data_IF_143399153314
#
_entry.id   IF_143399153314
#
_cell.length_a   1.000
_cell.length_b   1.000
_cell.length_c   1.000
_cell.angle_alpha   90.00
_cell.angle_beta   90.00
_cell.angle_gamma   90.00
#
_symmetry.space_group_name_H-M   'P 1'
#
loop_
_entity.id
_entity.type
_entity.pdbx_description
1 polymer ?
#
# COMPACT_ATOMS: atom_id res chain seq x y z
N UNK A 1 2.27 -71.97 -34.76
CA UNK A 1 2.12 -71.36 -33.56
C UNK A 1 2.93 -69.53 -34.03
N UNK A 2 1.99 -68.68 -34.47
CA UNK A 2 2.63 -67.43 -35.00
C UNK A 2 2.92 -66.41 -33.38
N UNK A 3 4.28 -65.94 -33.84
CA UNK A 3 4.79 -65.32 -32.71
C UNK A 3 3.34 -63.81 -32.46
N UNK A 4 2.58 -63.21 -33.31
CA UNK A 4 1.80 -62.61 -32.95
C UNK A 4 0.87 -62.90 -32.51
N UNK A 5 0.09 -64.29 -31.96
CA UNK A 5 -0.80 -64.85 -31.31
C UNK A 5 -0.59 -64.95 -30.18
N UNK A 6 0.76 -64.66 -29.51
CA UNK A 6 1.62 -64.63 -28.09
C UNK A 6 1.28 -63.51 -27.39
N UNK A 7 1.43 -62.28 -28.52
CA UNK A 7 1.22 -60.80 -27.82
C UNK A 7 -0.10 -60.67 -27.52
N UNK A 8 -1.41 -60.82 -28.51
CA UNK A 8 -2.36 -60.59 -28.11
C UNK A 8 -2.60 -61.09 -26.92
N UNK A 9 -2.56 -62.48 -26.21
CA UNK A 9 -2.99 -63.02 -25.18
C UNK A 9 -2.62 -62.20 -23.88
N UNK A 10 -1.69 -61.50 -23.84
CA UNK A 10 -0.94 -60.92 -22.82
C UNK A 10 -1.08 -59.43 -22.42
N UNK A 11 -2.15 -59.31 -24.01
CA UNK A 11 -2.45 -57.84 -23.64
C UNK A 11 -3.72 -57.94 -22.71
N UNK A 12 -4.93 -59.07 -23.01
CA UNK A 12 -6.27 -58.93 -21.93
C UNK A 12 -6.27 -59.12 -20.71
N UNK A 13 -4.83 -59.12 -20.04
CA UNK A 13 -4.68 -59.62 -18.69
C UNK A 13 -3.96 -58.26 -18.37
N UNK A 14 -3.22 -57.75 -19.71
CA UNK A 14 -2.57 -56.16 -18.93
C UNK A 14 -3.21 -54.82 -19.09
N UNK A 15 -4.55 -54.68 -19.34
CA UNK A 15 -5.33 -53.46 -19.42
C UNK A 15 -5.76 -52.84 -18.14
N UNK A 16 -5.07 -53.20 -16.64
CA UNK A 16 -5.62 -52.64 -15.63
C UNK A 16 -4.23 -51.56 -15.65
N UNK A 17 -3.68 -50.82 -16.36
CA UNK A 17 -3.29 -49.76 -16.73
C UNK A 17 -4.17 -48.76 -15.86
N UNK A 18 -4.22 -48.47 -14.60
CA UNK A 18 -4.74 -47.38 -13.85
C UNK A 18 -5.26 -46.80 -14.53
N UNK A 19 -5.84 -45.98 -15.17
CA UNK A 19 -6.27 -44.56 -16.26
C UNK A 19 -6.48 -43.93 -14.54
N UNK A 20 -5.35 -43.20 -14.45
CA UNK A 20 -5.34 -42.08 -13.60
C UNK A 20 -6.25 -40.87 -14.17
N UNK A 21 -6.79 -41.14 -15.09
CA UNK A 21 -7.46 -39.61 -15.68
C UNK A 21 -8.93 -39.90 -15.64
N UNK A 22 -9.55 -40.92 -15.08
CA UNK A 22 -10.90 -41.38 -14.99
C UNK A 22 -11.59 -40.81 -13.38
N UNK A 23 -11.18 -39.89 -12.59
CA UNK A 23 -11.55 -39.86 -11.67
C UNK A 23 -11.07 -37.82 -11.59
N UNK A 24 -12.61 -37.41 -11.68
CA UNK A 24 -12.99 -36.04 -11.54
C UNK A 24 -11.82 -34.93 -12.40
N UNK A 25 -12.26 -35.03 -13.75
CA UNK A 25 -12.07 -34.17 -14.67
C UNK A 25 -12.30 -32.64 -13.53
N UNK A 26 -11.16 -31.65 -12.91
CA UNK A 26 -11.63 -30.20 -12.74
C UNK A 26 -12.25 -29.55 -13.00
N UNK A 27 -13.90 -29.74 -13.03
CA UNK A 27 -15.07 -28.82 -13.51
C UNK A 27 -15.20 -27.41 -13.15
N UNK A 28 -14.14 -26.58 -12.29
CA UNK A 28 -13.97 -25.71 -12.13
C UNK A 28 -12.51 -25.15 -11.63
N UNK A 29 -11.32 -25.36 -12.27
CA UNK A 29 -10.01 -24.94 -11.73
C UNK A 29 -9.85 -23.55 -10.79
N UNK A 30 -11.00 -23.17 -10.96
CA UNK A 30 -10.68 -22.01 -10.08
C UNK A 30 -11.89 -22.47 -8.15
N UNK A 31 -12.44 -23.22 -8.47
CA UNK A 31 -12.98 -23.72 -7.02
C UNK A 31 -11.68 -24.73 -6.38
N UNK A 32 -10.96 -25.40 -7.19
CA UNK A 32 -9.96 -26.82 -6.60
C UNK A 32 -8.66 -25.83 -6.48
N UNK A 33 -8.38 -24.62 -7.61
CA UNK A 33 -6.95 -24.00 -6.97
C UNK A 33 -7.61 -23.16 -6.02
N UNK A 34 -7.24 -22.98 -4.89
CA UNK A 34 -7.12 -21.94 -4.23
C UNK A 34 -5.64 -21.16 -4.08
N UNK A 35 -5.26 -19.97 -4.67
CA UNK A 35 -4.17 -19.46 -4.73
C UNK A 35 -3.76 -18.87 -3.23
N UNK A 36 -3.51 -19.93 -2.52
CA UNK A 36 -3.19 -19.76 -1.22
C UNK A 36 -1.79 -19.82 -1.23
N UNK A 37 -1.46 -18.19 -0.05
CA UNK A 37 -0.55 -17.71 -0.05
C UNK A 37 0.62 -18.77 0.53
N UNK A 38 1.30 -19.08 0.15
CA UNK A 38 2.65 -19.94 1.35
C UNK A 38 2.73 -19.44 2.41
N UNK A 39 3.17 -20.02 3.61
CA UNK A 39 3.83 -19.30 4.53
C UNK A 39 4.63 -18.49 4.72
N UNK A 40 5.62 -18.89 3.37
CA UNK A 40 7.08 -17.71 3.40
C UNK A 40 6.73 -16.68 2.55
N UNK A 41 5.61 -16.70 1.85
CA UNK A 41 5.05 -15.79 1.12
C UNK A 41 4.38 -14.64 1.73
N UNK A 42 3.78 -14.89 2.53
CA UNK A 42 3.12 -14.43 3.71
C UNK A 42 3.98 -13.51 4.75
N UNK A 43 4.80 -14.51 5.07
CA UNK A 43 5.98 -13.69 5.92
C UNK A 43 6.67 -12.56 5.06
N UNK A 44 7.40 -12.60 3.80
CA UNK A 44 7.75 -12.36 3.15
C UNK A 44 6.94 -10.41 2.65
N UNK A 45 5.39 -11.12 2.52
CA UNK A 45 4.86 -9.74 2.78
C UNK A 45 4.76 -9.20 3.31
N UNK A 46 4.96 -9.61 4.89
CA UNK A 46 4.71 -8.76 6.24
C UNK A 46 5.88 -8.07 6.68
N UNK A 47 7.36 -9.16 5.91
CA UNK A 47 8.38 -8.03 6.08
C UNK A 47 7.99 -6.66 5.54
N UNK A 48 7.66 -6.80 3.81
CA UNK A 48 7.56 -5.92 3.18
C UNK A 48 6.81 -4.63 4.06
N UNK A 49 5.67 -4.73 4.27
CA UNK A 49 4.87 -4.10 4.82
C UNK A 49 5.26 -3.39 5.84
N UNK A 50 6.27 -3.99 6.90
CA UNK A 50 6.85 -3.15 7.68
C UNK A 50 8.03 -2.06 6.82
N UNK A 51 8.41 -3.12 5.68
CA UNK A 51 9.73 -1.83 5.31
C UNK A 51 8.75 -0.56 4.95
N UNK A 52 7.51 -0.64 4.19
CA UNK A 52 6.34 0.37 3.65
C UNK A 52 6.57 1.35 4.98
N UNK A 53 6.00 0.80 6.16
CA UNK A 53 5.41 1.53 6.97
C UNK A 53 6.96 2.44 7.93
N UNK A 54 8.04 2.15 7.50
CA UNK A 54 9.17 2.78 8.36
C UNK A 54 9.55 3.85 7.07
N UNK A 55 9.33 3.17 6.07
CA UNK A 55 9.64 4.35 4.61
C UNK A 55 8.82 5.41 4.92
N UNK A 56 7.09 5.07 4.89
CA UNK A 56 6.63 6.72 5.05
C UNK A 56 6.62 7.41 6.18
N UNK A 57 6.67 6.77 7.61
CA UNK A 57 6.83 7.50 8.83
C UNK A 57 8.24 8.06 8.56
N UNK A 58 9.44 7.39 8.02
CA UNK A 58 10.71 8.39 8.03
C UNK A 58 10.28 9.18 6.87
N UNK A 59 9.51 9.17 6.10
CA UNK A 59 9.52 10.12 4.78
C UNK A 59 8.39 11.42 5.59
N UNK A 60 7.75 11.31 6.19
CA UNK A 60 6.85 11.84 7.22
C UNK A 60 8.32 12.83 8.09
N UNK A 61 9.05 12.51 8.38
CA UNK A 61 9.62 13.31 9.84
C UNK A 61 10.93 14.30 8.65
N UNK A 62 10.97 13.42 7.53
CA UNK A 62 11.90 14.71 6.71
C UNK A 62 11.22 15.31 5.41
N UNK A 63 9.42 15.50 5.55
CA UNK A 63 8.84 16.27 4.59
C UNK A 63 9.35 15.73 3.14
N UNK A 64 9.67 14.34 2.76
CA UNK A 64 9.52 13.50 1.76
C UNK A 64 8.15 13.13 1.13
N UNK A 65 7.38 13.97 0.74
CA UNK A 65 6.51 13.43 0.38
C UNK A 65 6.11 12.69 -1.19
N UNK A 66 7.22 12.77 -1.65
CA UNK A 66 7.57 12.21 -3.27
C UNK A 66 7.33 10.85 -2.54
N UNK A 67 8.41 10.54 -1.86
CA UNK A 67 8.44 9.04 -1.18
C UNK A 67 7.05 8.39 -0.47
N UNK A 68 6.57 9.11 0.39
CA UNK A 68 5.47 8.78 1.11
C UNK A 68 4.16 8.63 -0.07
N UNK A 69 4.46 9.31 -0.97
CA UNK A 69 3.19 9.04 -2.18
C UNK A 69 3.37 7.45 -2.56
N UNK A 70 4.74 7.52 -3.22
CA UNK A 70 5.44 6.04 -3.62
C UNK A 70 4.89 4.96 -3.00
N UNK A 71 4.78 5.09 -1.63
CA UNK A 71 4.94 4.16 -0.33
C UNK A 71 3.38 3.45 -0.38
N UNK A 72 2.35 4.69 -0.26
CA UNK A 72 1.00 4.91 0.14
C UNK A 72 0.34 4.25 -1.41
N UNK A 73 0.78 4.49 -2.46
CA UNK A 73 0.53 3.71 -3.94
C UNK A 73 0.58 2.08 -4.15
N UNK A 74 2.28 2.07 -3.20
CA UNK A 74 2.53 0.36 -3.21
C UNK A 74 1.24 -0.40 -2.49
N UNK A 75 1.04 0.43 -1.24
CA UNK A 75 0.33 -0.47 0.15
C UNK A 75 -0.94 -0.62 -0.69
N UNK A 76 -1.53 0.47 -1.46
CA UNK A 76 -2.69 0.28 -1.95
C UNK A 76 -2.75 -0.56 -3.47
N UNK A 77 -1.59 -1.19 -3.89
CA UNK A 77 -2.06 -1.88 -4.98
C UNK A 77 -1.92 -2.96 -4.54
N UNK A 78 -1.10 -3.16 -3.24
CA UNK A 78 -1.03 -4.54 -2.41
C UNK A 78 -2.22 -5.10 -1.83
N UNK A 79 -2.62 -4.29 -1.06
CA UNK A 79 -3.76 -4.32 -1.25
C UNK A 79 -5.25 -4.63 -1.91
N UNK A 80 -5.35 -3.92 -2.89
CA UNK A 80 -6.75 -4.44 -4.00
C UNK A 80 -5.80 -5.68 -4.62
N UNK A 81 -4.84 -6.58 -4.99
CA UNK A 81 -4.57 -7.52 -5.54
C UNK A 81 -4.82 -8.48 -4.32
N UNK A 82 -4.13 -8.56 -2.77
CA UNK A 82 -4.57 -9.56 -1.62
C UNK A 82 -5.78 -9.06 -1.48
N UNK A 83 -6.23 -8.27 -0.96
CA UNK A 83 -7.70 -8.00 -0.01
C UNK A 83 -7.76 -8.47 1.20
N UNK A 84 -6.87 -7.89 2.09
CA UNK A 84 -6.41 -8.92 2.95
C UNK A 84 -6.86 -7.86 4.20
N UNK A 85 -7.54 -7.82 5.26
CA UNK A 85 -7.94 -6.76 6.10
C UNK A 85 -6.75 -5.86 6.79
N UNK A 86 -5.78 -6.85 7.27
CA UNK A 86 -4.49 -6.45 8.12
C UNK A 86 -3.81 -5.34 6.93
N UNK A 87 -3.83 -5.20 5.82
CA UNK A 87 -3.19 -4.43 4.79
C UNK A 87 -3.68 -2.73 4.66
N UNK A 88 -5.16 -3.51 4.63
CA UNK A 88 -5.73 -2.29 4.63
C UNK A 88 -5.51 -1.55 5.88
N UNK A 89 -5.90 -2.36 7.23
CA UNK A 89 -5.43 -1.63 8.27
C UNK A 89 -4.30 -0.96 8.90
N UNK A 90 -2.84 -1.46 7.84
CA UNK A 90 -1.90 -1.00 7.98
C UNK A 90 -1.85 0.54 6.70
N UNK A 91 -2.00 0.28 5.79
CA UNK A 91 -2.65 1.76 5.23
C UNK A 91 -3.64 2.96 5.52
N UNK A 92 -4.66 2.53 6.25
CA UNK A 92 -5.35 3.32 7.17
C UNK A 92 -4.62 3.81 8.67
N UNK A 93 -3.40 3.08 9.25
CA UNK A 93 -2.63 3.41 10.36
C UNK A 93 -1.73 4.59 9.36
N UNK A 94 -1.09 4.31 8.06
CA UNK A 94 0.09 5.22 7.25
C UNK A 94 -0.81 6.38 7.29
N UNK A 95 -1.86 6.38 6.52
CA UNK A 95 -2.89 7.62 6.46
C UNK A 95 -3.01 8.62 7.55
N UNK A 96 -3.37 8.17 8.78
CA UNK A 96 -3.36 8.74 9.99
C UNK A 96 -2.38 9.09 10.33
N UNK A 97 -1.40 8.73 10.16
CA UNK A 97 0.30 9.31 11.13
C UNK A 97 0.56 10.44 10.18
N UNK A 98 0.18 10.37 9.03
CA UNK A 98 0.63 11.19 8.28
C UNK A 98 -0.82 12.75 8.00
N UNK A 99 -2.02 12.35 8.56
CA UNK A 99 -3.02 13.22 8.74
C UNK A 99 -2.61 14.16 9.50
N UNK A 100 -2.16 13.24 10.76
CA UNK A 100 -2.16 13.73 12.00
C UNK A 100 -0.73 15.05 11.91
N UNK A 101 0.44 14.54 11.21
CA UNK A 101 1.49 15.32 11.16
C UNK A 101 1.18 16.34 10.17
N UNK A 102 0.38 16.88 9.24
CA UNK A 102 -0.18 17.64 8.83
C UNK A 102 -0.85 18.30 8.95
N UNK A 103 -1.62 17.90 9.99
CA UNK A 103 -2.28 19.21 11.11
C UNK A 103 -1.54 19.33 12.17
N UNK A 104 -0.53 18.79 12.46
CA UNK A 104 0.37 19.95 13.15
C UNK A 104 1.06 20.70 12.95
N UNK A 105 1.79 20.61 11.88
CA UNK A 105 2.30 21.64 10.59
C UNK A 105 1.31 22.91 10.79
N UNK A 106 0.60 22.85 10.14
CA UNK A 106 -0.71 23.85 10.28
C UNK A 106 -1.29 24.41 10.83
N UNK A 107 -1.38 23.55 12.42
CA UNK A 107 -1.31 24.58 13.53
C UNK A 107 -0.54 25.11 14.05
N UNK A 108 1.15 24.98 13.73
CA UNK A 108 2.29 25.48 14.18
C UNK A 108 2.17 26.54 13.37
N UNK A 109 1.81 26.34 12.14
CA UNK A 109 2.43 27.82 11.17
C UNK A 109 0.90 29.00 11.30
N UNK A 110 -0.10 28.46 12.20
CA UNK A 110 -1.28 29.57 12.75
C UNK A 110 -0.70 30.20 13.78
N UNK A 111 -0.01 29.15 14.20
CA UNK A 111 0.25 30.14 16.00
C UNK A 111 1.31 31.43 16.10
N UNK A 112 2.31 30.83 14.99
CA UNK A 112 3.14 31.34 14.71
C UNK A 112 2.67 33.28 14.14
N UNK A 113 1.80 32.60 13.71
CA UNK A 113 1.02 33.98 12.85
C UNK A 113 -0.46 34.31 13.68
N UNK A 114 -0.86 34.11 14.47
CA UNK A 114 -1.14 34.50 15.61
C UNK A 114 -0.78 35.39 16.53
N UNK A 115 0.43 34.79 16.59
CA UNK A 115 1.53 35.40 17.62
C UNK A 115 2.27 36.19 16.70
N UNK A 116 2.62 36.56 15.92
CA UNK A 116 3.14 37.72 15.02
C UNK A 116 2.06 38.80 15.11
N UNK A 117 0.48 38.85 14.82
CA UNK A 117 -0.39 39.19 14.84
C UNK A 117 -0.89 39.89 16.43
N UNK A 118 -1.15 39.49 16.91
CA UNK A 118 -1.28 39.59 18.46
C UNK A 118 -0.11 40.55 18.87
N UNK A 119 1.09 40.10 18.81
CA UNK A 119 1.84 41.32 19.69
C UNK A 119 2.74 42.64 18.63
N UNK A 120 2.35 42.76 17.51
CA UNK A 120 2.41 44.13 16.60
C UNK A 120 4.33 43.57 16.17
N UNK A 121 4.61 42.66 16.14
CA UNK A 121 6.02 42.22 15.87
C UNK A 121 6.30 42.13 15.14
N UNK A 122 7.16 43.31 14.23
CA UNK A 122 7.87 43.30 13.06
C UNK A 122 8.10 41.77 12.67
N UNK A 123 7.76 41.20 11.48
CA UNK A 123 7.86 39.50 10.87
C UNK A 123 9.56 39.70 10.99
N UNK A 124 9.80 38.69 11.36
CA UNK A 124 11.46 38.35 11.44
C UNK A 124 11.22 37.83 9.77
N UNK A 125 13.11 37.62 9.08
CA UNK A 125 12.77 37.02 8.28
C UNK A 125 13.12 35.51 8.42
N UNK A 126 13.02 34.93 9.39
CA UNK A 126 13.22 33.82 10.13
C UNK A 126 11.52 33.39 9.94
N UNK A 127 10.49 34.18 10.64
CA UNK A 127 9.01 34.00 10.50
C UNK A 127 8.74 33.88 8.97
N UNK A 128 9.34 34.74 7.91
CA UNK A 128 9.19 34.70 6.73
C UNK A 128 9.65 33.42 5.66
N UNK A 129 10.98 32.86 6.33
CA UNK A 129 10.89 31.81 5.69
C UNK A 129 10.68 30.73 6.17
N UNK A 130 9.87 30.54 7.51
CA UNK A 130 9.20 29.48 8.19
C UNK A 130 7.77 28.95 7.19
N UNK A 131 7.12 30.51 7.22
CA UNK A 131 5.94 30.64 6.57
C UNK A 131 5.97 29.55 5.12
N UNK A 132 7.37 30.32 4.44
CA UNK A 132 7.68 29.78 2.97
C UNK A 132 7.74 28.30 3.21
N UNK A 133 8.22 27.77 3.99
CA UNK A 133 8.49 26.35 4.44
C UNK A 133 6.83 25.84 4.63
N UNK A 134 6.27 26.20 5.24
CA UNK A 134 4.86 25.55 5.47
C UNK A 134 4.06 25.51 4.13
N UNK A 135 4.14 26.43 3.29
CA UNK A 135 3.54 26.61 1.63
C UNK A 135 4.04 26.14 1.17
N UNK A 136 5.11 26.13 0.90
CA UNK A 136 5.76 25.01 -0.04
C UNK A 136 5.34 23.36 0.21
N UNK A 137 5.38 23.05 2.21
CA UNK A 137 4.88 21.61 2.03
C UNK A 137 3.83 21.60 1.52
N UNK A 138 2.43 22.36 1.71
CA UNK A 138 1.24 22.36 1.55
C UNK A 138 1.09 22.29 0.19
N UNK A 139 2.21 23.19 -0.64
CA UNK A 139 1.94 23.04 -2.15
C UNK A 139 2.51 21.49 -2.69
N UNK A 140 3.39 21.29 -2.33
CA UNK A 140 3.97 19.68 -2.48
C UNK A 140 2.93 18.45 -2.30
N UNK A 141 2.12 18.48 -1.43
CA UNK A 141 0.95 17.60 -0.73
C UNK A 141 0.09 17.84 -2.06
N UNK A 142 -0.55 19.20 -2.01
CA UNK A 142 -1.61 18.97 -3.63
C UNK A 142 -1.57 18.80 -4.95
N UNK A 143 0.59 19.07 -4.81
CA UNK A 143 0.96 18.86 -6.79
C UNK A 143 0.74 17.35 -7.05
N UNK A 144 1.30 16.63 -5.34
CA UNK A 144 1.74 15.34 -5.54
C UNK A 144 0.25 14.53 -5.68
N UNK A 145 -0.74 14.93 -5.56
CA UNK A 145 -1.95 14.13 -5.50
C UNK A 145 -2.35 13.81 -4.64
N UNK A 146 -1.57 13.68 -3.32
CA UNK A 146 -1.46 12.78 -2.18
C UNK A 146 -3.22 12.70 -1.70
N UNK A 147 -3.37 14.30 -1.32
CA UNK A 147 -4.80 13.93 -0.68
C UNK A 147 -5.58 13.62 -1.71
N UNK A 148 -6.19 13.84 -2.78
CA UNK A 148 -6.88 12.95 -3.26
C UNK A 148 -7.05 11.54 -3.55
N UNK A 149 -5.46 10.93 -3.86
CA UNK A 149 -5.25 9.63 -3.86
C UNK A 149 -5.15 8.62 -2.86
N UNK A 150 -5.18 9.82 -1.37
CA UNK A 150 -5.02 8.78 -0.07
C UNK A 150 -5.25 9.78 1.40
N UNK A 151 -5.18 10.76 1.23
CA UNK A 151 -5.56 12.11 2.69
C UNK A 151 -7.48 11.85 2.61
N UNK A 152 -7.87 11.99 1.46
CA UNK A 152 -9.75 12.02 1.60
C UNK A 152 -9.95 13.73 1.42
N UNK A 153 -11.19 13.94 1.73
CA UNK A 153 -11.22 15.40 1.97
C UNK A 153 -11.45 16.28 2.86
N UNK A 154 -10.67 15.21 3.84
CA UNK A 154 -11.06 15.47 5.19
C UNK A 154 -9.82 16.24 6.15
N UNK A 155 -8.81 16.50 5.28
CA UNK A 155 -7.56 17.05 5.53
C UNK A 155 -7.25 18.29 5.24
N UNK A 156 -6.77 19.04 6.29
CA UNK A 156 -6.65 20.66 6.10
C UNK A 156 -5.92 21.24 4.94
N UNK A 157 -6.76 22.06 3.98
CA UNK A 157 -6.57 22.16 2.51
C UNK A 157 -5.38 23.55 2.97
N UNK A 158 -4.52 23.85 1.97
CA UNK A 158 -3.70 24.61 1.41
C UNK A 158 -4.23 25.73 1.16
N UNK A 159 -5.61 26.16 0.88
CA UNK A 159 -6.47 27.51 0.95
C UNK A 159 -6.65 27.91 1.93
N UNK A 160 -6.22 27.18 3.18
CA UNK A 160 -6.20 27.81 4.59
C UNK A 160 -5.11 28.61 5.39
N UNK A 161 -4.06 28.20 4.34
CA UNK A 161 -2.59 29.46 4.50
C UNK A 161 -2.82 30.72 3.48
N UNK A 162 -4.00 30.74 2.28
CA UNK A 162 -4.37 32.01 1.35
C UNK A 162 -5.23 33.02 1.76
#
# INVERSE_FOLDING_TARGET
>A
MNILTDMLYKTEDGAQIIDPIKSNAIHRSDEDFQFTITKNSRDTVHEQLRKYQSNIRSGIKRFDYALIKYKLDQLKTLNDLFNQEYIKQIHIDCIRDLSTHLSEEYQEGISILNRCLMYQTILTNEDIKNYQTYINHANHVEELQLRHAHLGKDVVHSSAFI
#
